data_IF_142231240840
#
_entry.id   IF_142231240840
#
_cell.length_a   1.000
_cell.length_b   1.000
_cell.length_c   1.000
_cell.angle_alpha   90.00
_cell.angle_beta   90.00
_cell.angle_gamma   90.00
#
_symmetry.space_group_name_H-M   'P 1'
#
loop_
_entity.id
_entity.type
_entity.pdbx_description
1 polymer ?
#
# COMPACT_ATOMS: atom_id res chain seq x y z
N UNK A 1 -4.01 -19.13 -0.01
CA UNK A 1 -4.62 -17.97 0.86
C UNK A 1 -4.86 -16.93 -0.03
N UNK A 2 -4.39 -16.25 -1.03
CA UNK A 2 -4.64 -15.02 -2.10
C UNK A 2 -5.66 -15.54 -2.67
N UNK A 3 -5.93 -16.69 -3.48
CA UNK A 3 -6.66 -17.13 -4.10
C UNK A 3 -7.97 -17.15 -3.63
N UNK A 4 -8.11 -17.47 -1.78
CA UNK A 4 -9.21 -17.37 -1.09
C UNK A 4 -9.66 -15.84 -0.84
N UNK A 5 -8.12 -14.67 -0.70
CA UNK A 5 -9.07 -13.33 -0.46
C UNK A 5 -9.44 -12.98 -1.59
N UNK A 6 -9.25 -13.08 -3.39
CA UNK A 6 -9.89 -12.80 -4.59
C UNK A 6 -11.45 -13.47 -4.46
N UNK A 7 -11.46 -14.41 -4.11
CA UNK A 7 -12.70 -15.03 -4.29
C UNK A 7 -13.99 -14.06 -3.16
N UNK A 8 -13.43 -14.11 -1.72
CA UNK A 8 -14.21 -13.56 -0.93
C UNK A 8 -14.04 -12.26 -1.50
N UNK A 9 -13.58 -11.23 -1.93
CA UNK A 9 -13.82 -10.08 -3.13
C UNK A 9 -14.86 -10.17 -3.95
N UNK A 10 -14.75 -11.31 -4.61
CA UNK A 10 -16.00 -11.25 -5.39
C UNK A 10 -17.33 -11.62 -5.10
N UNK A 11 -17.31 -12.46 -4.10
CA UNK A 11 -19.11 -12.80 -3.41
C UNK A 11 -18.89 -11.46 -2.74
N UNK A 12 -18.21 -10.48 -2.26
CA UNK A 12 -17.95 -9.29 -1.49
C UNK A 12 -19.20 -8.92 -2.56
N UNK A 13 -18.64 -8.60 -3.44
CA UNK A 13 -19.14 -6.74 -4.69
C UNK A 13 -20.16 -7.95 -5.13
N UNK A 14 -20.52 -9.13 -5.38
CA UNK A 14 -22.22 -9.74 -5.68
C UNK A 14 -22.73 -9.28 -4.36
N UNK A 15 -22.54 -9.66 -3.19
CA UNK A 15 -23.13 -8.98 -2.16
C UNK A 15 -23.90 -7.44 -2.13
N UNK A 16 -22.43 -6.93 -2.70
CA UNK A 16 -23.03 -5.10 -2.41
C UNK A 16 -23.64 -4.70 -3.93
N UNK A 17 -23.67 -5.71 -4.87
CA UNK A 17 -23.63 -5.18 -6.28
C UNK A 17 -25.42 -4.44 -6.84
N UNK A 18 -26.39 -4.82 -5.75
CA UNK A 18 -27.66 -3.55 -5.68
C UNK A 18 -27.65 -2.49 -4.34
N UNK A 19 -26.08 -2.25 -3.83
CA UNK A 19 -26.41 -1.12 -2.95
C UNK A 19 -25.63 -0.37 -3.51
N UNK A 20 -25.38 1.22 -2.79
CA UNK A 20 -24.58 2.13 -2.93
C UNK A 20 -23.64 2.34 -2.26
N UNK A 21 -22.85 1.18 -1.66
CA UNK A 21 -21.81 1.41 -1.02
C UNK A 21 -20.37 1.13 -2.01
N UNK A 22 -19.04 1.53 -1.56
CA UNK A 22 -17.82 1.23 -2.81
C UNK A 22 -17.95 0.17 -2.91
N UNK A 23 -17.57 -0.34 -4.02
CA UNK A 23 -16.90 -1.26 -4.78
C UNK A 23 -15.99 -1.73 -3.93
N UNK A 24 -15.61 -3.14 -3.81
CA UNK A 24 -14.29 -3.42 -3.84
C UNK A 24 -13.68 -4.01 -5.22
N UNK A 25 -12.35 -3.43 -5.08
CA UNK A 25 -11.64 -4.15 -6.29
C UNK A 25 -10.73 -4.95 -5.62
N UNK A 26 -10.19 -5.68 -7.01
CA UNK A 26 -9.43 -6.98 -6.63
C UNK A 26 -7.86 -6.41 -5.64
N UNK A 27 -7.35 -7.05 -4.77
CA UNK A 27 -6.45 -7.03 -3.36
C UNK A 27 -5.14 -6.84 -4.62
N UNK A 28 -4.34 -6.09 -3.77
CA UNK A 28 -3.33 -5.21 -4.17
C UNK A 28 -2.17 -5.97 -3.34
N UNK A 29 -1.30 -6.70 -3.40
CA UNK A 29 -0.77 -7.39 -2.22
C UNK A 29 0.61 -6.43 -2.50
N UNK A 30 0.76 -5.45 -0.99
CA UNK A 30 2.14 -4.43 -1.00
C UNK A 30 2.45 -4.51 0.53
N UNK A 31 3.65 -4.04 0.87
CA UNK A 31 4.45 -4.43 1.97
C UNK A 31 5.65 -5.23 1.90
N UNK A 32 6.12 -5.04 3.19
CA UNK A 32 7.79 -5.50 3.37
C UNK A 32 7.62 -7.09 3.59
N UNK A 33 6.40 -8.13 3.82
CA UNK A 33 6.31 -9.27 3.74
C UNK A 33 6.29 -9.80 2.32
N UNK A 34 5.52 -9.45 1.81
CA UNK A 34 5.65 -9.75 0.37
C UNK A 34 6.68 -9.89 -0.72
N UNK A 35 7.36 -8.31 -0.11
CA UNK A 35 8.76 -8.35 -0.92
C UNK A 35 9.73 -8.65 -0.41
N UNK A 36 9.37 -10.24 0.61
CA UNK A 36 11.13 -10.64 1.34
C UNK A 36 11.39 -9.39 2.26
N UNK A 37 10.87 -8.06 3.04
CA UNK A 37 11.50 -7.62 3.72
C UNK A 37 11.02 -7.56 5.18
N UNK A 38 10.11 -8.91 5.23
CA UNK A 38 10.22 -9.15 6.42
C UNK A 38 10.97 -10.85 6.97
N UNK A 39 11.19 -10.52 8.31
CA UNK A 39 11.70 -11.38 8.87
C UNK A 39 10.45 -13.23 8.89
N UNK A 40 10.88 -14.18 8.52
CA UNK A 40 9.41 -15.68 8.40
C UNK A 40 8.33 -15.62 9.53
N UNK A 41 9.19 -15.15 10.26
CA UNK A 41 7.98 -15.39 11.78
C UNK A 41 6.94 -14.18 12.03
N UNK A 42 5.74 -14.29 11.89
CA UNK A 42 4.87 -13.93 12.33
C UNK A 42 4.42 -12.06 12.24
N UNK A 43 5.22 -11.76 10.85
CA UNK A 43 4.33 -10.47 10.30
C UNK A 43 2.99 -10.82 9.53
N UNK A 44 2.29 -9.82 9.71
CA UNK A 44 1.18 -9.92 8.83
C UNK A 44 1.34 -9.61 7.24
N UNK A 45 0.79 -10.19 6.52
CA UNK A 45 0.25 -9.78 4.95
C UNK A 45 -0.25 -8.55 4.63
N UNK A 46 0.10 -7.66 3.83
CA UNK A 46 0.01 -6.20 3.75
C UNK A 46 -1.29 -6.32 2.64
N UNK A 47 -2.32 -5.85 2.47
CA UNK A 47 -3.18 -6.38 1.45
C UNK A 47 -3.76 -4.75 0.67
N UNK A 48 -3.93 -3.83 -0.33
CA UNK A 48 -4.88 -3.39 -0.60
C UNK A 48 -5.67 -3.45 -1.35
N UNK A 49 -7.08 -2.69 -1.20
CA UNK A 49 -8.09 -3.18 -1.55
C UNK A 49 -8.50 -1.73 -1.92
N UNK A 50 -8.32 -1.60 -3.94
CA UNK A 50 -8.96 -0.12 -3.81
C UNK A 50 -10.86 -0.37 -4.09
N UNK A 51 -10.97 1.02 -4.12
CA UNK A 51 -12.58 0.92 -3.96
C UNK A 51 -12.96 1.53 -5.40
N UNK A 52 -13.79 1.41 -5.78
CA UNK A 52 -14.33 2.59 -6.84
C UNK A 52 -15.80 2.67 -6.51
N UNK A 53 -16.18 4.21 -6.74
CA UNK A 53 -17.39 4.78 -6.34
C UNK A 53 -18.75 4.21 -6.89
N UNK A 54 -19.74 3.75 -5.85
CA UNK A 54 -21.17 2.86 -6.16
C UNK A 54 -21.80 4.02 -7.68
N UNK A 55 -22.82 3.41 -8.04
CA UNK A 55 -23.72 4.11 -8.93
C UNK A 55 -24.31 4.97 -8.46
N UNK A 56 -24.54 6.37 -9.14
CA UNK A 56 -25.02 7.50 -8.80
C UNK A 56 -24.00 8.15 -7.66
N UNK A 57 -22.87 7.79 -7.25
CA UNK A 57 -21.67 8.59 -7.09
C UNK A 57 -20.57 8.60 -7.81
N UNK A 58 -19.77 9.71 -7.17
CA UNK A 58 -18.55 10.20 -7.73
C UNK A 58 -17.48 10.72 -6.89
N UNK A 59 -16.23 10.26 -6.55
CA UNK A 59 -15.28 10.05 -5.64
C UNK A 59 -14.40 11.56 -6.47
N UNK A 60 -13.87 12.56 -5.70
CA UNK A 60 -13.37 13.76 -6.22
C UNK A 60 -12.31 13.48 -5.28
N UNK A 61 -10.66 13.63 -5.77
CA UNK A 61 -9.84 14.12 -5.14
C UNK A 61 -9.09 15.12 -4.41
N UNK A 62 -9.33 15.37 -3.12
CA UNK A 62 -9.24 16.70 -2.99
C UNK A 62 -7.35 16.89 -2.33
N UNK A 63 -6.63 17.07 -2.90
CA UNK A 63 -5.33 16.84 -2.74
C UNK A 63 -4.14 17.67 -2.15
N UNK A 64 -5.38 18.35 -1.12
CA UNK A 64 -5.03 20.03 -0.45
C UNK A 64 -4.24 20.82 -1.18
N UNK A 65 -3.44 22.27 -0.60
CA UNK A 65 -2.68 22.94 -0.82
C UNK A 65 -1.20 22.87 -0.84
N UNK A 66 -0.99 21.93 -0.22
CA UNK A 66 0.63 21.79 0.27
C UNK A 66 1.23 21.03 -1.27
N UNK A 67 2.65 21.76 -1.44
CA UNK A 67 3.30 21.29 -2.58
C UNK A 67 4.43 20.31 -1.72
N UNK A 68 4.18 19.48 -1.11
CA UNK A 68 4.67 18.52 -0.36
C UNK A 68 4.56 17.03 -0.97
N UNK A 69 4.84 16.36 -1.80
CA UNK A 69 4.55 14.73 -2.25
C UNK A 69 5.32 13.81 -1.29
N UNK A 70 5.17 12.78 -1.10
CA UNK A 70 3.40 12.60 -0.82
C UNK A 70 2.53 13.28 -0.26
N UNK A 71 1.37 13.66 -0.69
CA UNK A 71 0.36 14.47 -0.06
C UNK A 71 -0.25 13.55 1.00
N UNK A 72 0.46 14.14 2.50
CA UNK A 72 -0.10 13.46 3.70
C UNK A 72 -1.27 13.68 4.15
N UNK A 73 -2.21 14.75 3.55
CA UNK A 73 -3.17 15.94 4.02
C UNK A 73 -4.64 15.57 3.07
N UNK A 74 -4.30 14.55 2.05
CA UNK A 74 -5.56 14.57 1.37
C UNK A 74 -7.31 13.90 1.56
N UNK A 75 -7.89 14.13 1.04
CA UNK A 75 -9.30 13.88 1.06
C UNK A 75 -10.21 13.31 0.22
N UNK A 76 -11.23 11.81 0.58
CA UNK A 76 -11.78 11.73 -0.65
C UNK A 76 -12.98 12.56 -0.67
N UNK A 77 -13.77 13.55 -1.19
CA UNK A 77 -14.89 13.92 -1.46
C UNK A 77 -15.92 13.11 -2.06
N UNK A 78 -17.33 12.50 -1.69
CA UNK A 78 -18.34 11.88 -2.46
C UNK A 78 -18.98 13.09 -2.79
N UNK A 79 -19.76 12.84 -4.07
CA UNK A 79 -20.32 13.80 -4.34
C UNK A 79 -22.03 13.16 -5.39
N UNK A 80 -22.99 13.59 -5.52
CA UNK A 80 -24.26 12.55 -6.54
C UNK A 80 -23.78 12.95 -7.97
N UNK A 81 -23.68 11.90 -8.52
CA UNK A 81 -24.15 11.52 -9.97
C UNK A 81 -25.47 11.43 -10.46
N UNK A 82 -26.12 11.92 -11.30
CA UNK A 82 -27.65 11.96 -11.90
C UNK A 82 -27.25 10.69 -12.57
N UNK A 83 -28.35 10.04 -12.53
CA UNK A 83 -28.88 7.90 -12.83
C UNK A 83 -29.96 8.51 -14.01
N UNK A 84 -30.32 9.53 -14.73
CA UNK A 84 -31.89 9.62 -15.09
C UNK A 84 -31.92 9.24 -16.97
N UNK A 85 -30.61 8.64 -17.27
CA UNK A 85 -30.76 8.30 -18.31
C UNK A 85 -29.69 6.63 -18.79
N UNK A 86 -29.26 6.69 -17.76
CA UNK A 86 -28.71 5.38 -18.02
C UNK A 86 -29.71 3.81 -18.20
N UNK A 87 -29.30 2.68 -18.83
CA UNK A 87 -30.03 1.27 -18.43
C UNK A 87 -30.48 1.35 -16.87
N UNK A 88 -31.16 1.95 -16.03
CA UNK A 88 -31.40 1.41 -15.07
C UNK A 88 -31.46 0.10 -14.39
N UNK A 89 -31.60 -0.60 -13.30
CA UNK A 89 -31.70 -1.99 -13.04
C UNK A 89 -33.40 -1.33 -12.79
N UNK A 90 -34.33 -2.22 -13.37
CA UNK A 90 -35.52 -2.02 -12.66
C UNK A 90 -35.65 -1.56 -10.77
N UNK A 91 -36.29 -0.23 -10.26
CA UNK A 91 -36.56 -0.13 -8.91
C UNK A 91 -35.43 0.70 -8.57
N UNK A 92 -34.77 1.31 -8.98
CA UNK A 92 -33.36 2.19 -8.88
C UNK A 92 -33.71 3.49 -8.83
N UNK A 93 -33.71 4.20 -7.95
CA UNK A 93 -34.63 5.83 -7.78
C UNK A 93 -33.05 6.94 -7.45
N UNK A 94 -33.26 8.21 -8.51
CA UNK A 94 -32.17 8.96 -8.80
C UNK A 94 -32.01 9.52 -7.57
N UNK A 95 -31.21 10.02 -6.45
CA UNK A 95 -30.75 10.76 -5.47
C UNK A 95 -30.84 12.17 -5.68
N UNK A 96 -30.52 12.67 -6.88
CA UNK A 96 -30.89 14.17 -7.49
C UNK A 96 -32.03 14.78 -7.68
N UNK A 97 -33.22 13.92 -8.36
CA UNK A 97 -33.95 14.14 -8.82
C UNK A 97 -35.58 13.24 -8.53
N UNK A 98 -35.19 12.84 -7.61
CA UNK A 98 -36.60 11.72 -6.90
C UNK A 98 -36.53 12.58 -5.31
N UNK A 99 -37.79 12.61 -5.30
CA UNK A 99 -38.27 13.00 -3.93
C UNK A 99 -37.50 12.59 -2.46
N UNK A 100 -36.95 12.95 -1.22
CA UNK A 100 -36.08 12.68 -0.20
C UNK A 100 -37.67 11.44 0.41
N UNK A 101 -38.63 11.52 0.26
CA UNK A 101 -40.04 10.58 1.18
C UNK A 101 -40.04 9.48 -0.29
N UNK A 102 -39.56 9.70 -1.25
CA UNK A 102 -39.09 8.06 -2.20
C UNK A 102 -38.13 7.57 -2.02
N UNK A 103 -37.02 8.65 -1.77
CA UNK A 103 -35.96 7.85 -1.08
C UNK A 103 -35.52 6.86 -0.04
N UNK A 104 -36.93 7.00 0.98
CA UNK A 104 -36.66 6.56 1.91
C UNK A 104 -37.42 4.78 2.05
N UNK A 105 -37.83 4.44 0.50
CA UNK A 105 -37.98 3.17 0.13
C UNK A 105 -36.92 2.41 -0.46
N UNK A 106 -35.83 2.60 -0.33
CA UNK A 106 -34.30 2.54 -0.89
C UNK A 106 -33.42 2.65 -0.52
N UNK A 107 -31.98 1.92 -0.61
CA UNK A 107 -31.00 1.77 0.74
C UNK A 107 -30.56 3.49 0.69
N UNK A 108 -29.45 3.96 2.10
CA UNK A 108 -29.32 4.54 2.21
C UNK A 108 -28.30 5.52 1.19
N UNK A 109 -28.13 6.36 1.01
CA UNK A 109 -26.82 6.82 0.20
C UNK A 109 -25.52 6.43 0.72
N UNK A 110 -24.34 6.81 -0.14
CA UNK A 110 -22.92 6.34 0.74
C UNK A 110 -22.40 8.00 1.25
N UNK A 111 -23.45 8.87 1.00
CA UNK A 111 -23.00 10.07 1.85
C UNK A 111 -23.60 10.12 3.38
N UNK A 112 -24.70 9.17 3.46
CA UNK A 112 -25.43 9.00 4.67
C UNK A 112 -24.59 8.36 5.55
N UNK A 113 -23.86 6.97 5.14
CA UNK A 113 -23.73 6.05 6.07
C UNK A 113 -21.84 6.10 6.06
N UNK A 114 -21.16 5.90 5.05
CA UNK A 114 -19.81 5.90 5.04
C UNK A 114 -19.39 7.53 5.25
N UNK A 115 -19.76 8.57 5.10
CA UNK A 115 -19.22 9.82 4.67
C UNK A 115 -19.55 10.81 6.09
N UNK A 116 -18.36 11.39 6.31
CA UNK A 116 -18.53 12.47 7.54
C UNK A 116 -18.71 13.40 6.56
N UNK A 117 -19.77 14.50 6.73
CA UNK A 117 -19.97 15.08 5.72
C UNK A 117 -20.41 15.12 4.44
N UNK A 118 -19.41 15.67 3.91
CA UNK A 118 -19.55 15.40 1.89
C UNK A 118 -18.29 14.17 1.60
N UNK A 119 -17.30 13.74 3.16
CA UNK A 119 -15.92 13.07 2.90
C UNK A 119 -16.09 11.63 3.04
N UNK A 120 -15.23 11.08 2.55
CA UNK A 120 -15.15 9.75 3.03
C UNK A 120 -14.74 9.07 4.17
N UNK A 121 -15.18 8.43 4.84
CA UNK A 121 -14.77 8.75 6.90
C UNK A 121 -14.15 6.91 6.51
N UNK A 122 -13.03 6.85 6.91
CA UNK A 122 -12.24 6.02 6.90
C UNK A 122 -12.30 4.62 8.20
N UNK A 123 -12.89 5.44 9.07
CA UNK A 123 -12.90 4.30 10.39
C UNK A 123 -14.60 4.19 9.81
N UNK A 124 -15.54 4.63 9.49
CA UNK A 124 -16.87 3.51 9.33
C UNK A 124 -16.85 3.00 7.79
N UNK A 125 -15.57 3.21 6.67
CA UNK A 125 -15.34 2.47 6.08
C UNK A 125 -14.95 1.06 6.27
N UNK A 126 -14.14 0.91 7.20
CA UNK A 126 -13.32 0.02 7.73
C UNK A 126 -14.27 -1.11 8.71
N UNK A 127 -15.04 -0.32 9.46
CA UNK A 127 -16.61 -0.94 9.88
C UNK A 127 -17.28 -1.56 9.24
N UNK A 128 -17.82 -0.72 8.13
CA UNK A 128 -18.35 -1.53 7.45
C UNK A 128 -17.91 -3.09 6.49
N UNK A 129 -16.56 -2.66 6.20
CA UNK A 129 -15.43 -3.68 5.11
C UNK A 129 -15.63 -4.83 6.43
N UNK A 130 -15.80 -4.65 7.44
CA UNK A 130 -15.06 -6.16 8.00
C UNK A 130 -16.88 -6.38 8.23
N UNK A 131 -18.18 -5.73 8.40
CA UNK A 131 -19.28 -6.18 8.51
C UNK A 131 -19.69 -7.15 7.12
N UNK A 132 -19.34 -6.47 5.62
CA UNK A 132 -19.33 -7.09 4.52
C UNK A 132 -18.50 -8.34 4.54
N UNK A 133 -17.28 -8.27 5.16
CA UNK A 133 -16.25 -9.66 4.76
C UNK A 133 -16.95 -10.65 5.60
N UNK A 134 -17.80 -10.38 6.90
CA UNK A 134 -17.96 -11.66 7.82
C UNK A 134 -19.14 -11.98 7.23
N UNK A 135 -19.85 -11.38 6.68
CA UNK A 135 -21.38 -12.07 5.83
C UNK A 135 -20.76 -12.43 4.60
N UNK A 136 -20.16 -12.00 4.09
CA UNK A 136 -19.30 -12.74 2.22
C UNK A 136 -18.82 -13.73 2.60
N UNK A 137 -18.29 -14.08 3.77
CA UNK A 137 -17.59 -15.28 4.38
C UNK A 137 -18.27 -16.83 4.31
N UNK A 138 -19.61 -16.58 4.67
CA UNK A 138 -20.41 -17.53 4.91
C UNK A 138 -21.47 -18.16 3.63
N UNK A 139 -20.85 -17.60 2.19
CA UNK A 139 -21.08 -17.89 0.94
C UNK A 139 -19.89 -18.69 0.21
N UNK A 140 -18.65 -18.47 1.20
CA UNK A 140 -17.86 -19.71 0.53
C UNK A 140 -17.93 -20.83 0.91
N UNK A 141 -17.79 -21.77 -0.02
CA UNK A 141 -17.49 -22.94 0.23
C UNK A 141 -15.87 -23.70 1.37
N UNK A 142 -15.16 -22.74 1.43
CA UNK A 142 -13.95 -22.86 2.37
C UNK A 142 -14.52 -22.04 3.94
N UNK A 143 -15.53 -22.17 4.19
CA UNK A 143 -16.42 -21.77 5.26
C UNK A 143 -16.43 -23.10 6.15
N UNK A 144 -16.73 -24.29 5.23
CA UNK A 144 -16.99 -25.31 6.58
C UNK A 144 -15.94 -25.50 6.92
N UNK A 145 -14.49 -25.59 6.18
CA UNK A 145 -12.88 -26.06 6.44
C UNK A 145 -12.06 -25.17 7.31
N UNK A 146 -11.97 -23.77 7.17
CA UNK A 146 -11.26 -22.70 7.69
C UNK A 146 -12.29 -21.83 8.31
N UNK A 147 -11.52 -21.01 9.41
CA UNK A 147 -12.56 -19.95 9.87
C UNK A 147 -11.78 -18.52 9.80
N UNK A 148 -12.59 -17.98 9.81
CA UNK A 148 -12.43 -16.12 9.25
C UNK A 148 -12.62 -15.36 10.63
N UNK A 149 -11.82 -14.52 11.18
CA UNK A 149 -11.60 -13.97 12.07
C UNK A 149 -11.39 -12.53 11.56
N UNK A 150 -12.50 -11.73 11.58
CA UNK A 150 -12.39 -10.14 10.70
C UNK A 150 -12.70 -9.32 11.72
N UNK A 151 -11.41 -8.50 12.08
CA UNK A 151 -11.69 -7.24 12.97
C UNK A 151 -11.06 -6.21 12.56
N UNK A 152 -11.99 -5.25 12.92
CA UNK A 152 -11.88 -3.45 12.53
C UNK A 152 -10.53 -3.31 13.60
N UNK A 153 -9.68 -2.72 13.09
CA UNK A 153 -8.34 -2.21 13.67
C UNK A 153 -7.90 -0.38 13.44
N UNK A 154 -8.76 0.66 13.97
CA UNK A 154 -8.95 1.91 13.86
C UNK A 154 -9.22 2.01 12.32
N UNK A 155 -7.82 2.22 11.07
CA UNK A 155 -8.03 2.28 9.78
C UNK A 155 -7.62 1.05 9.15
N UNK A 156 -7.83 0.35 9.16
CA UNK A 156 -7.58 -1.09 8.61
C UNK A 156 -8.57 -2.46 9.34
N UNK A 157 -8.69 -3.40 8.21
CA UNK A 157 -9.13 -4.46 8.82
C UNK A 157 -7.89 -5.67 8.75
N UNK A 158 -8.03 -5.94 10.03
CA UNK A 158 -7.13 -7.08 10.64
C UNK A 158 -7.93 -8.65 10.14
N UNK A 159 -7.27 -9.20 9.27
CA UNK A 159 -8.05 -10.69 9.06
C UNK A 159 -6.99 -11.68 9.36
N UNK A 160 -7.75 -12.73 10.60
CA UNK A 160 -7.41 -13.97 10.94
C UNK A 160 -7.35 -15.02 10.12
N UNK A 161 -7.15 -15.62 9.92
CA UNK A 161 -7.87 -17.00 8.59
C UNK A 161 -6.91 -17.90 9.25
N UNK A 162 -7.81 -19.30 10.42
CA UNK A 162 -7.13 -20.19 10.49
C UNK A 162 -7.52 -21.39 9.36
N UNK A 163 -6.56 -22.39 8.82
CA UNK A 163 -6.56 -23.20 8.20
C UNK A 163 -7.14 -24.56 8.92
N UNK A 164 -7.55 -26.00 8.13
CA UNK A 164 -7.89 -27.07 8.90
C UNK A 164 -6.92 -27.31 9.46
N UNK A 165 -5.35 -27.35 9.66
CA UNK A 165 -4.39 -28.11 10.07
C UNK A 165 -4.13 -26.89 11.66
N UNK A 166 -5.15 -26.10 11.96
CA UNK A 166 -4.66 -25.15 12.86
C UNK A 166 -3.37 -23.82 12.37
N UNK A 167 -3.33 -23.54 11.36
CA UNK A 167 -1.99 -22.58 10.84
C UNK A 167 -2.90 -21.36 11.00
N UNK A 168 -2.32 -20.41 11.88
CA UNK A 168 -2.75 -18.95 11.83
C UNK A 168 -2.37 -18.02 10.70
N UNK A 169 -2.94 -17.33 9.74
CA UNK A 169 -2.47 -16.17 8.82
C UNK A 169 -3.03 -15.31 8.94
N UNK A 170 -1.87 -14.19 9.37
CA UNK A 170 -2.62 -12.77 9.48
C UNK A 170 -2.84 -11.65 8.69
N UNK A 171 -3.62 -11.12 7.98
CA UNK A 171 -3.75 -10.40 6.92
C UNK A 171 -4.19 -8.84 7.38
N UNK A 172 -3.32 -7.56 6.94
CA UNK A 172 -3.21 -6.39 7.17
C UNK A 172 -4.33 -6.11 5.81
N UNK A 173 -5.71 -5.54 5.80
CA UNK A 173 -6.85 -5.13 4.11
C UNK A 173 -6.46 -3.65 5.23
N UNK A 174 -5.80 -2.83 4.01
CA UNK A 174 -5.48 -1.36 3.84
C UNK A 174 -6.68 -1.23 2.67
N UNK A 175 -7.09 0.07 2.84
CA UNK A 175 -8.09 0.79 1.84
C UNK A 175 -7.68 1.70 1.23
N UNK A 176 -8.13 1.77 -0.24
CA UNK A 176 -7.74 3.18 -1.21
C UNK A 176 -8.25 3.61 -2.21
N UNK A 177 -8.24 4.97 -3.03
CA UNK A 177 -8.71 5.29 -3.92
C UNK A 177 -7.92 5.67 -4.85
N UNK A 178 -8.25 4.82 -6.57
CA UNK A 178 -6.86 5.28 -7.22
C UNK A 178 -6.75 6.77 -7.62
N UNK A 179 -5.60 7.43 -7.95
CA UNK A 179 -5.65 8.57 -8.12
C UNK A 179 -5.65 8.42 -9.86
N UNK A 180 -7.16 9.28 -10.08
CA UNK A 180 -7.14 8.77 -11.97
C UNK A 180 -6.58 7.67 -12.64
N UNK A 181 -6.22 7.55 -13.65
CA UNK A 181 -5.93 6.23 -14.11
C UNK A 181 -4.11 6.06 -14.11
N UNK A 182 -3.41 6.44 -12.56
CA UNK A 182 -2.29 6.44 -11.76
C UNK A 182 -2.02 5.48 -11.38
N UNK A 183 -0.78 5.44 -10.95
CA UNK A 183 -0.51 3.83 -9.94
C UNK A 183 -0.08 4.31 -8.30
N UNK A 184 -0.38 5.77 -8.24
CA UNK A 184 -0.87 6.90 -7.17
C UNK A 184 -2.20 6.40 -6.56
N UNK A 185 -2.09 6.62 -5.16
CA UNK A 185 -3.48 6.03 -4.91
C UNK A 185 -3.47 6.80 -3.46
N UNK A 186 -5.01 7.03 -2.86
CA UNK A 186 -5.15 7.79 -1.78
C UNK A 186 -5.04 6.60 -0.46
N UNK A 187 -4.67 6.37 0.20
CA UNK A 187 -4.85 5.49 1.19
C UNK A 187 -5.44 5.47 2.60
N UNK A 188 -5.92 4.21 3.49
CA UNK A 188 -6.31 4.26 4.50
C UNK A 188 -5.36 4.86 5.22
N UNK A 189 -3.68 3.96 5.54
CA UNK A 189 -2.89 4.34 6.27
C UNK A 189 -2.51 5.56 6.56
N UNK A 190 -2.33 5.65 8.07
CA UNK A 190 -1.59 6.78 8.94
C UNK A 190 -1.05 8.16 8.14
N UNK A 191 -0.98 8.71 8.54
CA UNK A 191 0.15 9.54 7.81
C UNK A 191 0.98 9.26 9.47
N UNK A 192 2.27 10.03 9.69
CA UNK A 192 3.61 9.71 10.71
C UNK A 192 2.79 11.18 11.57
N UNK A 193 2.37 11.81 11.50
CA UNK A 193 1.61 12.83 12.54
C UNK A 193 0.81 12.11 13.26
N UNK A 194 1.05 12.60 14.64
CA UNK A 194 0.45 11.88 15.81
C UNK A 194 -1.19 11.73 15.74
N UNK A 195 -1.96 12.91 15.34
CA UNK A 195 -3.68 12.88 14.87
C UNK A 195 -3.87 12.52 13.39
N UNK A 196 -3.94 11.79 13.19
CA UNK A 196 -5.07 12.00 11.24
C UNK A 196 -6.21 11.61 11.53
N UNK A 197 -7.04 12.48 10.60
CA UNK A 197 -8.50 12.93 10.80
C UNK A 197 -8.98 11.45 10.11
N UNK A 198 -10.21 11.43 10.64
CA UNK A 198 -10.92 9.80 10.05
C UNK A 198 -11.17 10.04 8.63
N UNK A 199 -10.86 11.36 7.99
CA UNK A 199 -11.37 12.15 6.52
C UNK A 199 -10.14 12.34 6.18
N UNK A 200 -9.33 12.09 6.58
CA UNK A 200 -7.76 11.98 5.75
C UNK A 200 -7.24 11.18 5.03
N UNK A 201 -7.22 11.07 3.92
CA UNK A 201 -6.51 9.77 3.00
C UNK A 201 -5.18 10.30 2.71
N UNK A 202 -4.24 9.57 2.94
CA UNK A 202 -2.61 10.52 2.40
C UNK A 202 -2.27 9.50 1.20
N UNK A 203 -1.98 10.58 0.26
CA UNK A 203 -1.34 9.67 -0.86
C UNK A 203 -0.18 8.46 -0.59
N UNK A 204 -0.27 7.35 -1.20
CA UNK A 204 0.78 6.45 -1.13
C UNK A 204 1.30 5.98 -2.58
N UNK A 205 2.99 5.51 -2.73
CA UNK A 205 2.95 5.42 -3.59
C UNK A 205 3.65 3.57 -3.36
N UNK A 206 2.54 2.90 -2.84
CA UNK A 206 3.09 1.40 -2.90
C UNK A 206 2.86 0.66 -3.16
N UNK A 207 1.69 0.63 -3.94
CA UNK A 207 1.53 0.27 -5.45
C UNK A 207 2.11 0.24 -6.60
N UNK A 208 3.03 1.74 -6.87
CA UNK A 208 3.98 1.81 -7.77
C UNK A 208 5.14 1.10 -7.35
N UNK A 209 5.58 1.23 -6.31
CA UNK A 209 6.87 0.26 -5.89
C UNK A 209 6.21 -0.89 -6.06
N UNK A 210 5.19 -1.69 -5.68
CA UNK A 210 5.28 -2.81 -5.73
C UNK A 210 5.11 -3.35 -7.87
N UNK A 211 4.52 -2.29 -8.34
CA UNK A 211 4.90 -2.46 -9.87
C UNK A 211 6.29 -2.40 -10.37
N UNK A 212 6.51 -1.57 -9.87
CA UNK A 212 8.71 -1.29 -9.77
C UNK A 212 8.93 -3.15 -9.43
N UNK A 213 8.69 -3.29 -8.74
CA UNK A 213 9.30 -4.98 -8.41
C UNK A 213 8.75 -6.05 -9.52
N UNK A 214 7.82 -5.85 -9.45
CA UNK A 214 6.93 -6.54 -10.25
C UNK A 214 7.40 -6.77 -11.84
N UNK A 215 8.29 -5.15 -12.39
CA UNK A 215 8.41 -5.05 -13.30
C UNK A 215 10.06 -5.54 -13.74
N UNK A 216 10.52 -5.28 -12.52
CA UNK A 216 12.13 -5.66 -12.54
C UNK A 216 12.22 -7.22 -12.47
N UNK A 217 11.16 -7.89 -11.92
CA UNK A 217 11.08 -9.69 -11.65
C UNK A 217 10.47 -10.18 -13.01
N UNK A 218 9.97 -9.31 -13.43
CA UNK A 218 9.41 -9.83 -15.06
C UNK A 218 11.06 -9.82 -16.43
N UNK A 219 11.99 -8.82 -16.10
CA UNK A 219 12.81 -8.56 -17.15
C UNK A 219 14.11 -9.51 -16.21
N UNK A 220 13.96 -9.74 -15.29
CA UNK A 220 14.34 -10.82 -14.56
C UNK A 220 14.97 -12.35 -15.33
N UNK A 221 15.80 -12.72 -15.71
CA UNK A 221 16.18 -14.38 -15.89
C UNK A 221 15.43 -15.50 -15.03
N UNK A 222 15.66 -16.24 -15.01
CA UNK A 222 15.32 -18.06 -14.27
C UNK A 222 15.62 -17.49 -12.74
N UNK A 223 16.79 -17.03 -12.53
CA UNK A 223 17.71 -16.88 -11.55
C UNK A 223 17.87 -15.19 -10.89
N UNK A 224 16.50 -14.92 -10.70
CA UNK A 224 16.45 -13.58 -10.21
C UNK A 224 16.82 -13.78 -8.56
N UNK A 225 17.38 -13.48 -8.29
CA UNK A 225 17.91 -12.97 -6.41
C UNK A 225 17.24 -12.40 -5.76
N UNK A 226 16.98 -10.74 -6.43
CA UNK A 226 16.39 -9.36 -5.50
C UNK A 226 15.69 -9.95 -4.46
N UNK A 227 14.58 -11.05 -4.44
CA UNK A 227 14.05 -11.16 -2.63
C UNK A 227 15.17 -11.56 -1.94
N UNK A 228 16.02 -12.48 -2.38
CA UNK A 228 17.39 -12.56 -1.07
C UNK A 228 17.86 -11.62 -0.35
N UNK A 229 18.16 -10.55 -1.64
CA UNK A 229 19.15 -9.63 -1.40
C UNK A 229 18.48 -8.71 0.11
N UNK A 230 16.91 -8.60 -0.77
CA UNK A 230 15.90 -7.56 0.41
C UNK A 230 15.75 -8.80 1.82
N UNK A 231 15.60 -10.07 1.83
CA UNK A 231 15.52 -10.59 3.01
C UNK A 231 16.49 -10.56 3.93
N UNK A 232 17.75 -10.50 3.53
CA UNK A 232 19.42 -10.13 3.95
C UNK A 232 19.42 -8.89 4.48
N UNK A 233 18.88 -7.83 3.93
CA UNK A 233 19.02 -6.57 4.14
C UNK A 233 17.77 -6.47 5.68
N UNK A 234 16.72 -6.95 5.34
CA UNK A 234 15.77 -6.78 6.28
C UNK A 234 16.19 -7.35 7.50
N UNK A 235 17.15 -8.63 7.49
CA UNK A 235 17.57 -9.39 8.80
C UNK A 235 18.51 -8.45 9.44
N UNK A 236 19.36 -7.35 8.43
CA UNK A 236 21.00 -6.48 9.41
C UNK A 236 20.17 -5.42 9.71
N UNK A 237 19.18 -5.06 8.94
CA UNK A 237 18.15 -4.00 9.22
C UNK A 237 18.02 -4.05 11.25
N UNK A 238 17.66 -5.16 11.34
CA UNK A 238 17.16 -5.44 12.92
C UNK A 238 17.69 -4.94 14.30
N UNK A 239 17.20 -4.03 14.57
CA UNK A 239 18.27 -3.46 15.66
C UNK A 239 18.67 -1.79 15.86
N UNK A 240 18.57 -1.22 14.30
CA UNK A 240 18.78 -0.44 13.62
C UNK A 240 17.67 1.06 13.76
N UNK A 241 18.31 2.13 13.52
CA UNK A 241 17.49 2.92 13.05
C UNK A 241 17.29 3.02 11.93
N UNK A 242 17.45 2.59 10.72
CA UNK A 242 17.27 2.84 9.54
C UNK A 242 15.62 1.76 9.14
N UNK A 243 15.05 2.16 8.58
CA UNK A 243 13.54 1.71 7.93
C UNK A 243 14.02 0.77 6.60
N UNK A 244 13.22 -0.35 6.69
CA UNK A 244 12.33 -0.65 5.35
C UNK A 244 12.70 0.07 4.13
N UNK A 245 11.79 1.17 4.50
CA UNK A 245 11.34 2.10 3.08
C UNK A 245 12.80 2.71 2.95
N UNK A 246 13.41 3.33 3.24
CA UNK A 246 14.95 3.89 3.05
C UNK A 246 15.72 2.62 2.40
N UNK A 247 15.80 1.61 2.95
CA UNK A 247 16.43 0.56 2.35
C UNK A 247 15.81 0.11 0.98
N UNK A 248 14.77 -0.36 1.05
CA UNK A 248 13.81 0.02 -0.62
C UNK A 248 13.88 0.94 -1.37
N UNK A 249 14.13 2.07 -1.29
CA UNK A 249 14.49 3.09 -1.86
C UNK A 249 15.69 2.70 -2.35
N UNK A 250 17.00 3.13 -1.44
CA UNK A 250 18.41 2.11 -1.84
C UNK A 250 18.13 1.29 -2.95
N UNK A 251 17.35 0.27 -2.81
CA UNK A 251 17.65 -1.01 -3.68
C UNK A 251 16.91 -0.59 -5.29
N UNK A 252 15.82 0.24 -5.32
CA UNK A 252 15.21 0.76 -6.45
C UNK A 252 15.90 1.80 -7.21
N UNK A 253 16.55 2.44 -6.10
CA UNK A 253 18.00 3.20 -7.37
C UNK A 253 19.03 2.30 -7.96
N UNK A 254 19.42 1.48 -7.14
CA UNK A 254 20.27 0.78 -7.75
C UNK A 254 20.12 -0.35 -8.77
N UNK A 255 18.74 -0.73 -8.57
CA UNK A 255 18.30 -1.81 -9.58
C UNK A 255 17.60 -0.96 -11.34
N UNK A 256 18.05 0.32 -10.89
CA UNK A 256 17.69 1.06 -12.34
C UNK A 256 19.31 1.99 -12.79
N UNK A 257 20.39 1.02 -12.05
CA UNK A 257 21.84 1.98 -12.30
C UNK A 257 22.71 0.53 -12.85
N UNK A 258 22.34 -0.42 -12.39
CA UNK A 258 22.98 -1.78 -12.28
C UNK A 258 21.91 -2.77 -13.66
N UNK A 259 22.77 -3.42 -14.39
CA UNK A 259 21.66 -4.40 -15.01
C UNK A 259 21.30 -5.16 -14.17
N UNK A 260 19.88 -5.95 -14.99
CA UNK A 260 18.84 -6.89 -14.09
C UNK A 260 20.23 -8.17 -13.73
N UNK A 261 20.56 -8.74 -15.02
CA UNK A 261 21.48 -9.45 -15.05
C UNK A 261 22.30 -9.91 -14.01
N UNK A 262 23.08 -8.66 -13.47
CA UNK A 262 24.24 -8.43 -12.47
C UNK A 262 23.44 -8.94 -11.15
N UNK A 263 22.31 -8.94 -10.90
CA UNK A 263 21.17 -9.85 -9.73
C UNK A 263 20.99 -10.56 -9.44
N UNK A 264 22.20 -11.53 -9.79
CA UNK A 264 21.94 -13.28 -9.68
C UNK A 264 23.08 -13.15 -8.64
N UNK A 265 22.52 -14.93 -7.79
CA UNK A 265 23.56 -15.64 -6.55
C UNK A 265 24.76 -15.05 -7.15
N UNK A 266 25.27 -15.66 -8.51
CA UNK A 266 27.19 -15.30 -8.53
C UNK A 266 27.54 -13.97 -7.96
N UNK A 267 26.83 -12.77 -8.01
CA UNK A 267 26.83 -11.36 -7.34
C UNK A 267 26.62 -11.17 -6.47
N UNK A 268 26.14 -12.23 -5.67
CA UNK A 268 25.48 -11.90 -4.37
C UNK A 268 26.22 -11.08 -3.04
N UNK A 269 27.53 -11.69 -3.01
CA UNK A 269 28.61 -10.57 -1.97
C UNK A 269 28.27 -8.63 -2.38
N UNK A 270 28.60 -8.96 -3.92
CA UNK A 270 29.35 -7.69 -4.41
C UNK A 270 27.83 -6.74 -4.36
N UNK A 271 26.97 -7.11 -4.71
CA UNK A 271 25.68 -6.50 -4.65
C UNK A 271 25.07 -5.59 -3.21
N UNK A 272 25.35 -6.93 -2.47
CA UNK A 272 25.49 -6.47 -0.90
C UNK A 272 26.05 -5.32 -0.36
N UNK A 273 27.55 -5.81 -0.83
CA UNK A 273 28.52 -4.45 -0.41
C UNK A 273 28.13 -3.27 -1.04
N UNK A 274 27.14 -3.39 -2.50
CA UNK A 274 27.27 -1.71 -3.26
C UNK A 274 25.40 -1.91 -2.65
N UNK A 275 24.94 -2.27 -2.57
CA UNK A 275 23.60 -1.63 -1.75
C UNK A 275 24.44 -1.20 0.03
N UNK A 276 24.86 -1.71 0.77
CA UNK A 276 25.47 -0.77 1.87
C UNK A 276 26.40 0.33 1.88
N UNK A 277 27.39 0.28 0.92
CA UNK A 277 27.76 1.62 0.35
C UNK A 277 27.17 2.66 -0.40
N UNK A 278 25.86 2.35 -1.22
CA UNK A 278 25.27 3.42 -1.48
C UNK A 278 24.40 4.12 -0.55
N UNK A 279 23.53 3.00 0.34
CA UNK A 279 23.36 3.50 2.20
C UNK A 279 24.44 4.62 2.52
N UNK A 280 25.61 4.04 2.66
CA UNK A 280 26.67 4.99 3.26
C UNK A 280 26.66 5.94 2.55
N UNK A 281 27.02 6.12 1.52
CA UNK A 281 27.22 7.66 0.64
C UNK A 281 25.83 8.48 0.92
N UNK A 282 24.85 7.94 0.65
CA UNK A 282 23.84 8.38 1.02
C UNK A 282 23.81 9.17 2.68
N UNK A 283 23.85 8.52 3.49
CA UNK A 283 24.15 8.75 5.01
C UNK A 283 24.62 10.11 5.03
N UNK A 284 26.40 9.79 4.66
CA UNK A 284 27.51 10.41 4.41
C UNK A 284 26.95 12.20 3.75
N UNK A 285 25.91 12.08 2.34
CA UNK A 285 25.46 13.16 2.38
C UNK A 285 24.30 14.17 2.41
N UNK A 286 23.99 13.49 3.67
CA UNK A 286 22.69 13.34 4.05
C UNK A 286 21.16 13.54 3.03
N UNK A 287 21.75 12.40 1.85
CA UNK A 287 20.55 12.36 0.52
C UNK A 287 19.91 10.97 0.50
N UNK A 288 19.14 11.04 0.34
CA UNK A 288 18.46 10.01 0.14
C UNK A 288 17.15 10.28 -0.73
N UNK A 289 17.10 10.67 -2.66
CA UNK A 289 15.84 10.90 -2.88
C UNK A 289 15.15 9.92 -3.05
N UNK A 290 13.61 10.19 -3.03
CA UNK A 290 12.47 9.55 -2.99
C UNK A 290 12.89 8.93 -4.54
N UNK A 291 12.61 7.74 -4.92
CA UNK A 291 12.66 7.06 -6.12
C UNK A 291 11.60 6.77 -7.07
N UNK A 292 10.29 7.61 -6.69
CA UNK A 292 9.35 7.90 -7.53
C UNK A 292 8.82 9.10 -8.12
N UNK A 293 9.51 10.17 -7.33
CA UNK A 293 9.11 11.51 -7.45
C UNK A 293 10.56 11.97 -8.12
N UNK A 294 10.09 13.00 -9.08
CA UNK A 294 11.26 13.75 -9.89
C UNK A 294 12.16 12.95 -10.52
N UNK A 295 12.20 11.27 -10.49
CA UNK A 295 13.24 10.59 -11.03
C UNK A 295 12.91 10.06 -12.24
N UNK A 296 13.72 10.37 -13.21
CA UNK A 296 13.47 10.15 -14.66
C UNK A 296 13.74 8.75 -15.42
N UNK A 297 14.50 7.79 -14.06
CA UNK A 297 14.71 6.67 -14.45
C UNK A 297 13.57 5.69 -13.95
N UNK A 298 12.05 5.94 -13.63
CA UNK A 298 11.35 5.28 -13.32
C UNK A 298 10.81 4.63 -14.99
N UNK A 299 10.71 3.34 -14.65
CA UNK A 299 10.07 2.54 -15.74
C UNK A 299 8.69 3.34 -16.27
N UNK A 300 8.65 3.17 -17.95
CA UNK A 300 7.24 4.32 -18.10
C UNK A 300 5.86 2.91 -18.36
N UNK A 301 6.34 2.01 -17.76
CA UNK A 301 4.83 0.93 -17.13
C UNK A 301 4.01 1.66 -15.69
N UNK A 302 5.18 2.46 -15.25
CA UNK A 302 4.69 3.02 -14.37
C UNK A 302 4.15 4.10 -14.11
N UNK A 303 3.16 4.28 -14.05
CA UNK A 303 2.42 6.28 -14.34
C UNK A 303 1.92 6.50 -13.29
N UNK A 304 2.80 7.45 -13.18
CA UNK A 304 2.91 8.54 -12.11
C UNK A 304 2.15 10.09 -12.68
N UNK A 305 1.25 10.39 -11.60
CA UNK A 305 0.71 11.26 -11.76
C UNK A 305 1.63 13.07 -12.74
N UNK A 306 1.40 13.79 -13.39
CA UNK A 306 2.17 15.18 -13.91
C UNK A 306 3.17 15.45 -12.86
N UNK A 307 2.49 16.11 -11.52
CA UNK A 307 2.96 16.25 -10.26
C UNK A 307 4.42 16.03 -10.07
N UNK A 308 4.03 14.61 -10.21
CA UNK A 308 5.11 13.29 -9.55
C UNK A 308 6.54 13.27 -10.17
N UNK A 309 6.12 13.67 -11.73
CA UNK A 309 6.99 13.44 -13.03
C UNK A 309 8.19 14.91 -12.85
N UNK A 310 7.09 15.93 -12.41
CA UNK A 310 7.44 17.54 -12.87
C UNK A 310 8.32 17.82 -11.69
N UNK A 311 8.14 17.13 -10.37
CA UNK A 311 8.48 17.45 -8.82
C UNK A 311 10.55 17.42 -8.91
N UNK A 312 10.91 17.77 -7.80
CA UNK A 312 12.53 17.27 -7.42
C UNK A 312 11.87 16.42 -6.31
N UNK A 313 12.40 15.15 -6.35
CA UNK A 313 12.34 14.20 -5.46
C UNK A 313 13.01 15.11 -4.23
N UNK A 314 11.88 14.27 -3.25
CA UNK A 314 11.89 14.73 -1.56
C UNK A 314 13.14 13.91 -1.32
N UNK A 315 13.88 14.64 -0.07
CA UNK A 315 14.94 13.86 0.22
C UNK A 315 14.25 12.99 1.47
N UNK A 316 14.72 11.75 1.41
CA UNK A 316 13.93 11.07 2.97
C UNK A 316 14.84 11.15 4.01
N UNK A 317 16.21 11.60 3.86
CA UNK A 317 17.32 11.98 4.80
C UNK A 317 17.00 13.55 5.37
N UNK A 318 16.08 13.97 5.23
CA UNK A 318 16.47 15.34 5.46
C UNK A 318 16.30 15.52 7.18
N UNK A 319 16.10 14.80 7.66
CA UNK A 319 16.52 14.93 9.47
C UNK A 319 17.50 14.88 9.64
N UNK A 320 18.52 14.06 9.22
CA UNK A 320 19.45 13.91 9.21
C UNK A 320 20.92 15.51 8.28
N UNK A 321 20.34 16.17 8.00
CA UNK A 321 20.63 17.72 7.38
C UNK A 321 19.85 18.61 8.61
N UNK A 322 18.95 18.00 9.68
CA UNK A 322 18.45 18.65 10.98
C UNK A 322 18.94 18.50 11.86
N UNK A 323 19.80 17.49 11.75
CA UNK A 323 20.25 16.57 13.90
C UNK A 323 21.28 16.15 13.55
N UNK A 324 23.03 17.11 13.72
CA UNK A 324 24.29 16.45 13.64
C UNK A 324 24.18 15.28 14.20
N UNK A 325 23.88 14.77 15.64
CA UNK A 325 23.90 14.09 16.65
C UNK A 325 23.11 12.28 16.14
N UNK A 326 22.30 13.09 15.37
CA UNK A 326 21.24 11.61 14.10
C UNK A 326 22.06 11.23 13.11
N UNK A 327 22.95 12.07 12.50
CA UNK A 327 22.99 11.60 11.18
C UNK A 327 25.00 11.30 11.27
N UNK A 328 25.70 11.42 13.19
CA UNK A 328 26.47 10.56 13.15
C UNK A 328 26.41 9.34 14.14
N UNK A 329 24.89 9.11 14.60
CA UNK A 329 24.23 7.62 15.11
C UNK A 329 24.12 7.27 13.33
N UNK A 330 23.89 7.61 12.49
CA UNK A 330 23.65 6.81 11.43
C UNK A 330 24.76 6.29 10.74
N UNK A 331 25.72 7.08 10.66
CA UNK A 331 27.17 6.65 9.64
C UNK A 331 27.54 5.83 11.13
N UNK A 332 27.83 5.70 12.19
CA UNK A 332 28.33 4.81 12.98
C UNK A 332 27.25 3.08 12.63
N UNK A 333 26.05 3.34 12.12
CA UNK A 333 24.83 2.47 12.01
C UNK A 333 25.34 1.93 10.54
N UNK A 334 25.63 2.72 9.87
CA UNK A 334 26.16 1.90 8.00
C UNK A 334 27.28 1.49 8.85
N UNK A 335 28.10 1.35 9.34
CA UNK A 335 29.73 0.93 9.58
C UNK A 335 29.35 -0.21 10.57
N UNK A 336 28.27 -0.44 11.12
CA UNK A 336 28.08 -1.74 12.14
C UNK A 336 27.03 -2.58 10.86
N UNK A 337 26.11 -2.62 9.76
CA UNK A 337 26.03 -3.41 9.14
C UNK A 337 26.99 -3.53 8.08
N UNK A 338 27.96 -3.15 7.83
CA UNK A 338 29.12 -3.34 7.26
C UNK A 338 29.35 -4.92 7.79
N UNK A 339 30.04 -4.66 9.26
CA UNK A 339 30.67 -5.10 9.73
C UNK A 339 29.38 -6.60 10.00
N UNK A 340 28.27 -6.43 10.25
CA UNK A 340 27.00 -7.56 10.37
C UNK A 340 27.06 -7.85 8.93
N UNK A 341 26.93 -7.40 8.32
CA UNK A 341 27.23 -8.46 6.98
C UNK A 341 28.40 -9.44 6.66
N UNK A 342 29.59 -8.78 7.00
CA UNK A 342 30.77 -9.34 6.66
C UNK A 342 30.52 -10.85 7.82
N UNK A 343 30.18 -10.46 8.94
CA UNK A 343 30.25 -11.68 10.32
C UNK A 343 29.13 -12.78 9.50
N UNK A 344 28.24 -12.17 9.32
CA UNK A 344 27.06 -13.06 8.12
C UNK A 344 28.08 -14.08 6.96
N UNK A 345 28.65 -13.36 6.45
CA UNK A 345 29.48 -14.16 5.38
C UNK A 345 30.33 -15.25 6.12
N UNK A 346 31.04 -14.87 7.24
CA UNK A 346 32.43 -15.79 7.74
C UNK A 346 31.54 -17.01 8.80
N UNK A 347 30.41 -16.68 9.62
CA UNK A 347 29.89 -17.41 10.51
C UNK A 347 28.86 -18.63 10.15
N UNK A 348 27.90 -17.94 8.93
CA UNK A 348 27.04 -18.80 8.41
C UNK A 348 25.52 -17.94 9.64
N UNK A 349 25.45 -17.33 10.94
CA UNK A 349 24.95 -16.77 12.03
C UNK A 349 24.47 -15.62 11.52
#
# INVERSE_FOLDING_TARGET
MLFMLHELIKVSQFVIEDTFYPMPEHPIVVGSTYNGWSLPEEEPIFCFVPFRAPRGHIFRLDLGTTRELPVKNSRIRVELKCTCGQKQKVGMLCFLHTSNDELRNQSPSLLDTLCTGSYLDVRKTACWFQALFTTSWRYLPEAAICSLNVKHFKRSCRLQLTDSSNRTTVINIVFGVQQANTDIFLSSQKSEAAYTPNTTWPQTCAVAEEKFFMHIAAHAGVDNFYLRYVKVCAYILVGYNFSTHELKTVLMHLLTTIPVECWSQRYFVQRMEDILHYLHCCVKEKRLDHFLIGNKAVPAEIILPREFQLSRPPNLFQHLTQDPDRHEQALYETEMLQDRFETLLTSGK
#
